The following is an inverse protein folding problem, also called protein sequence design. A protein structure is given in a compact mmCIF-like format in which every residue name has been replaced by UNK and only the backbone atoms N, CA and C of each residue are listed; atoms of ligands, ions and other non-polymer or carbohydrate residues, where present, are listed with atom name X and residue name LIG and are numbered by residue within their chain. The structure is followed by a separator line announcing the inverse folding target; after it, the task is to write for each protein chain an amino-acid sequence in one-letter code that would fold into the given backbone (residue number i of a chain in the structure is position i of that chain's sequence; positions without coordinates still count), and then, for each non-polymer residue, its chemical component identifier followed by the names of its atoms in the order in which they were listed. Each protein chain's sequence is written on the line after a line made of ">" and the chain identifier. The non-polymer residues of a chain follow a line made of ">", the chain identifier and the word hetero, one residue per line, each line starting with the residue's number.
data_IF_032691867182
#
_entry.id   IF_032691867182
#
_cell.length_a   1.000
_cell.length_b   1.000
_cell.length_c   1.000
_cell.angle_alpha   90.00
_cell.angle_beta   90.00
_cell.angle_gamma   90.00
#
_symmetry.space_group_name_H-M   'P 1'
#
loop_
_entity.id
_entity.type
_entity.pdbx_description
1 polymer ?
#
# COMPACT_ATOMS: atom_id res chain seq x y z
N UNK A 1 -1.37 -11.60 -15.11
CA UNK A 1 -0.04 -11.63 -13.81
C UNK A 1 -0.42 -11.09 -13.25
N UNK A 2 0.42 -12.14 -12.04
CA UNK A 2 0.08 -11.31 -10.63
C UNK A 2 1.01 -10.30 -10.53
N UNK A 3 0.82 -8.81 -10.15
CA UNK A 3 1.18 -7.85 -10.22
C UNK A 3 2.96 -7.73 -9.09
N UNK A 4 3.53 -7.32 -8.81
CA UNK A 4 4.46 -7.26 -7.86
C UNK A 4 3.72 -7.09 -6.29
N UNK A 5 3.04 -6.00 -6.90
CA UNK A 5 1.84 -5.62 -5.65
C UNK A 5 1.10 -6.07 -4.99
N UNK A 6 0.16 -7.10 -5.82
CA UNK A 6 -0.41 -7.93 -5.23
C UNK A 6 0.43 -8.87 -4.29
N UNK A 7 1.75 -9.61 -4.95
CA UNK A 7 2.96 -10.34 -3.72
C UNK A 7 3.07 -9.74 -2.64
N UNK A 8 3.74 -8.18 -2.75
CA UNK A 8 3.83 -7.49 -1.83
C UNK A 8 2.91 -7.60 -0.52
N UNK A 9 1.81 -7.01 -1.10
CA UNK A 9 0.53 -6.95 -0.52
C UNK A 9 -0.03 -8.39 0.06
N UNK A 10 0.52 -9.48 0.45
CA UNK A 10 0.30 -10.73 0.80
C UNK A 10 1.06 -10.88 1.70
N UNK A 11 2.63 -10.45 1.40
CA UNK A 11 3.21 -10.82 2.56
C UNK A 11 3.46 -10.04 3.46
N UNK A 12 2.65 -8.06 3.09
CA UNK A 12 2.62 -7.46 4.10
C UNK A 12 1.55 -8.46 5.31
N UNK A 13 0.34 -8.36 4.42
CA UNK A 13 -0.80 -9.04 5.57
C UNK A 13 -0.88 -9.85 5.66
N UNK A 14 -0.02 -10.56 5.65
CA UNK A 14 1.04 -11.93 6.37
C UNK A 14 1.34 -10.95 7.62
N UNK A 15 1.41 -9.75 7.85
CA UNK A 15 2.43 -9.21 9.16
C UNK A 15 0.81 -8.78 9.86
N UNK A 16 -0.03 -8.69 10.40
CA UNK A 16 -1.30 -7.93 10.40
C UNK A 16 -0.51 -6.39 11.46
N UNK A 17 0.46 -6.44 12.01
CA UNK A 17 1.15 -5.39 12.76
C UNK A 17 1.87 -4.67 11.72
N UNK A 18 2.43 -5.33 10.63
CA UNK A 18 3.19 -3.91 9.75
C UNK A 18 2.08 -3.39 9.02
N UNK A 19 1.05 -4.29 8.24
CA UNK A 19 -0.01 -3.70 7.90
C UNK A 19 -0.83 -2.33 8.72
N UNK A 20 -1.17 -2.76 9.72
CA UNK A 20 -1.49 -1.63 10.49
C UNK A 20 -1.06 -0.48 11.19
N UNK A 21 0.40 -0.46 11.01
CA UNK A 21 1.30 0.45 10.91
C UNK A 21 1.10 1.37 9.75
N UNK A 22 1.31 0.48 8.43
CA UNK A 22 1.32 1.25 7.23
C UNK A 22 0.19 2.02 7.13
N UNK A 23 -1.05 1.30 7.60
CA UNK A 23 -2.56 1.73 7.54
C UNK A 23 -2.40 3.09 8.38
N UNK A 24 -2.50 3.30 9.63
CA UNK A 24 -2.07 4.17 10.31
C UNK A 24 -1.14 5.48 9.74
N UNK A 25 -0.07 5.02 9.39
CA UNK A 25 0.88 5.86 8.81
C UNK A 25 0.19 6.54 7.36
N UNK A 26 -0.61 5.60 6.76
CA UNK A 26 -1.29 6.23 5.30
C UNK A 26 -2.44 7.57 5.98
N UNK A 27 -3.04 7.04 7.07
CA UNK A 27 -4.08 7.97 7.54
C UNK A 27 -3.49 9.31 7.96
N UNK A 28 -2.46 9.26 8.51
CA UNK A 28 -1.69 10.28 8.91
C UNK A 28 -0.86 11.21 8.02
N UNK A 29 0.09 10.58 6.94
CA UNK A 29 0.90 10.70 6.09
C UNK A 29 0.95 9.68 4.69
N UNK A 30 -0.13 9.92 4.01
CA UNK A 30 0.09 9.04 2.91
C UNK A 30 0.99 8.74 1.83
N UNK A 31 1.82 9.94 1.77
CA UNK A 31 3.01 9.99 1.04
C UNK A 31 4.04 8.88 1.45
N UNK A 32 4.30 9.17 2.94
CA UNK A 32 5.03 8.40 3.08
C UNK A 32 4.55 6.86 3.26
N UNK A 33 3.47 6.58 3.80
CA UNK A 33 2.79 5.32 3.50
C UNK A 33 3.48 4.30 2.16
N UNK A 34 3.03 5.72 0.65
CA UNK A 34 3.87 4.88 -0.32
C UNK A 34 5.19 4.62 -0.65
N UNK A 35 5.79 5.50 0.15
CA UNK A 35 7.12 5.46 0.31
C UNK A 35 7.59 4.16 1.24
N UNK A 36 7.39 3.95 1.74
CA UNK A 36 7.53 3.05 2.31
C UNK A 36 7.06 1.46 1.97
N UNK A 37 5.98 1.52 1.49
CA UNK A 37 5.77 0.10 0.83
C UNK A 37 6.75 -0.17 -0.25
N UNK A 38 6.93 1.10 -0.99
CA UNK A 38 8.03 1.03 -2.11
C UNK A 38 9.34 0.24 -1.94
N UNK A 39 9.90 0.96 -0.83
CA UNK A 39 10.86 0.71 0.13
C UNK A 39 11.11 -1.11 0.53
N UNK A 40 9.70 -1.49 1.10
CA UNK A 40 9.62 -2.63 1.34
C UNK A 40 9.87 -3.34 0.24
N UNK A 41 9.34 -3.21 -0.63
CA UNK A 41 9.01 -3.87 -1.87
C UNK A 41 10.34 -4.22 -2.43
N UNK A 42 11.28 -2.79 -2.68
CA UNK A 42 12.40 -3.25 -2.78
C UNK A 42 13.56 -4.04 -2.21
N UNK A 43 13.32 -4.13 -0.80
CA UNK A 43 13.65 -5.23 0.02
C UNK A 43 13.71 -6.53 -0.28
N UNK A 44 12.38 -6.81 -0.67
CA UNK A 44 11.46 -8.32 -0.50
C UNK A 44 12.12 -8.75 -2.11
N UNK A 45 12.65 -8.02 -2.39
CA UNK A 45 12.74 -8.26 -4.36
C UNK A 45 11.57 -8.00 -5.41
N UNK A 46 10.78 -7.51 -4.89
CA UNK A 46 9.15 -7.30 -5.51
C UNK A 46 9.39 -5.74 -5.56
N UNK A 47 10.36 -5.07 -6.72
CA UNK A 47 10.03 -3.43 -6.63
C UNK A 47 8.53 -3.37 -7.03
N UNK A 48 7.82 -1.91 -6.57
CA UNK A 48 6.56 -1.95 -7.41
C UNK A 48 6.98 -0.16 -7.00
N UNK A 49 5.93 0.13 -7.87
CA UNK A 49 5.94 1.90 -8.22
C UNK A 49 4.82 1.93 -7.36
N UNK A 50 4.37 3.06 -6.65
CA UNK A 50 3.15 4.24 -6.18
C UNK A 50 1.97 3.87 -7.29
N UNK A 51 2.19 3.55 -8.63
CA UNK A 51 1.06 3.62 -9.43
C UNK A 51 0.29 2.25 -9.06
N UNK A 52 1.36 1.08 -9.53
CA UNK A 52 1.14 -0.32 -9.01
C UNK A 52 0.37 -0.69 -7.88
N UNK A 53 0.88 -0.07 -6.66
CA UNK A 53 0.12 -0.51 -5.16
C UNK A 53 -1.05 0.32 -5.27
N UNK A 54 -1.27 1.48 -5.78
CA UNK A 54 -2.47 2.49 -6.17
C UNK A 54 -3.84 1.25 -7.06
N UNK A 55 -3.08 1.15 -7.81
CA UNK A 55 -4.26 0.36 -8.54
C UNK A 55 -4.76 -0.95 -7.85
N UNK A 56 -3.58 -1.53 -7.64
CA UNK A 56 -3.48 -3.09 -6.48
C UNK A 56 -4.67 -2.86 -5.55
N UNK A 57 -4.31 -1.53 -4.68
CA UNK A 57 -5.74 -1.32 -3.86
C UNK A 57 -6.53 -0.99 -4.23
N UNK A 58 -6.69 -0.02 -5.02
CA UNK A 58 -8.10 0.45 -5.85
C UNK A 58 -9.06 -1.21 -6.20
N UNK A 59 -8.27 -2.05 -6.71
CA UNK A 59 -8.48 -3.18 -6.75
C UNK A 59 -9.37 -4.32 -5.83
N UNK A 60 -8.42 -3.59 -4.62
CA UNK A 60 -8.73 -4.62 -3.48
C UNK A 60 -10.02 -4.04 -2.52
N UNK A 61 -11.56 -4.40 -2.38
CA UNK A 61 -13.01 -3.90 -2.45
C UNK A 61 -12.46 -3.22 -0.86
N UNK A 62 -11.86 -2.71 -0.07
CA UNK A 62 -11.52 -3.13 0.88
C UNK A 62 -11.32 -1.34 1.25
N UNK A 63 -12.61 -1.03 1.99
CA UNK A 63 -13.01 0.66 2.56
C UNK A 63 -11.70 1.01 3.23
N UNK A 64 -11.43 0.59 3.78
CA UNK A 64 -10.10 1.09 4.49
C UNK A 64 -9.11 1.40 3.90
N UNK A 65 -8.60 0.40 3.13
CA UNK A 65 -7.63 0.88 1.70
C UNK A 65 -7.91 1.77 0.59
N UNK A 66 -9.05 1.91 0.80
CA UNK A 66 -9.40 3.21 -0.10
C UNK A 66 -9.80 4.11 0.23
N UNK A 67 -9.90 4.14 1.76
CA UNK A 67 -10.42 5.59 2.71
C UNK A 67 -8.71 6.29 2.64
N UNK A 68 -7.80 5.57 3.00
CA UNK A 68 -6.53 6.39 2.85
C UNK A 68 -6.13 6.91 1.27
N UNK A 69 -6.23 5.91 0.42
CA UNK A 69 -5.86 6.41 -0.96
C UNK A 69 -6.65 7.42 -1.71
N UNK A 70 -8.10 7.71 -1.49
CA UNK A 70 -8.59 8.60 -1.69
C UNK A 70 -7.80 10.13 -0.69
N UNK A 71 -7.74 9.82 0.83
CA UNK A 71 -6.76 11.02 1.06
C UNK A 71 -5.59 11.28 0.41
N UNK A 72 -4.78 10.45 0.00
CA UNK A 72 -3.83 10.26 -0.94
C UNK A 72 -3.49 11.16 -2.05
N UNK A 73 -5.08 10.72 -2.76
CA UNK A 73 -5.12 11.90 -3.85
C UNK A 73 -5.53 13.56 -4.27
N UNK A 74 -5.32 13.80 -2.70
CA UNK A 74 -5.48 15.23 -2.40
C UNK A 74 -7.28 15.59 -2.38
N UNK A 75 -7.95 14.71 -1.37
CA UNK A 75 -9.12 14.84 -0.94
C UNK A 75 -8.89 15.29 0.01
N UNK A 76 -8.97 17.23 -0.19
CA UNK A 76 -9.82 18.15 1.11
C UNK A 76 -11.00 18.92 0.33
#
# INVERSE_FOLDING_TARGET
>A
MASNAATLYARISSNPEQTQALFRQALQDPNGAMASICSLGDELGLPVTAQEVREHLASLDDEESQRWLVKARGGL
#
